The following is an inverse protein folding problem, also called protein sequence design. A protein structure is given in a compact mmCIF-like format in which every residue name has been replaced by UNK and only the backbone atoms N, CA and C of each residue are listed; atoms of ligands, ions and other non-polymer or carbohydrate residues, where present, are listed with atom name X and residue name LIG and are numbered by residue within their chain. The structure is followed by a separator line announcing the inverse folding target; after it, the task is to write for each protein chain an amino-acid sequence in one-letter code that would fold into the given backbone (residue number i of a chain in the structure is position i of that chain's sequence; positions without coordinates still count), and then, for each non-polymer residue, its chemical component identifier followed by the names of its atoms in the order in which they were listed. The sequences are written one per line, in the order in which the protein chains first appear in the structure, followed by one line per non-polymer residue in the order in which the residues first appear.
data_IF_886166517792
#
_entry.id   IF_886166517792
#
_cell.length_a   1.000
_cell.length_b   1.000
_cell.length_c   1.000
_cell.angle_alpha   90.00
_cell.angle_beta   90.00
_cell.angle_gamma   90.00
#
_symmetry.space_group_name_H-M   'P 1'
#
loop_
_entity.id
_entity.type
_entity.pdbx_description
1 polymer ?
#
# COMPACT_ATOMS: atom_id res chain seq x y z
N UNK A 1 -1.60 -2.65 16.57
CA UNK A 1 -2.58 -2.43 15.27
C UNK A 1 -2.66 -3.62 14.58
N UNK A 2 -3.24 -4.26 14.12
CA UNK A 2 -3.41 -5.59 13.31
C UNK A 2 -4.47 -4.91 12.04
N UNK A 3 -4.06 -4.65 10.25
CA UNK A 3 -4.59 -4.71 9.61
C UNK A 3 -4.50 -5.87 8.18
N UNK A 4 -5.22 -5.72 7.50
CA UNK A 4 -5.30 -6.28 6.82
C UNK A 4 -6.00 -6.10 5.34
N UNK A 5 -5.43 -5.90 4.30
CA UNK A 5 -5.73 -4.78 2.86
C UNK A 5 -7.46 -5.95 2.35
N UNK A 6 -8.54 -4.70 2.07
CA UNK A 6 -9.14 -5.47 1.67
C UNK A 6 -9.74 -5.33 0.26
N UNK A 7 -8.80 -3.83 0.34
CA UNK A 7 -9.35 -3.22 -1.46
C UNK A 7 -8.28 -2.80 -1.68
N UNK A 8 -7.86 -2.39 -2.99
CA UNK A 8 -6.86 -1.13 -4.02
C UNK A 8 -8.00 -0.92 -5.18
N UNK A 9 -7.35 0.44 -5.20
CA UNK A 9 -8.75 1.38 -6.34
C UNK A 9 -7.37 2.45 -6.66
N UNK A 10 -7.24 2.34 -7.90
CA UNK A 10 -5.61 3.75 -8.80
C UNK A 10 -6.98 4.29 -9.33
N UNK A 11 -7.43 5.75 -9.03
CA UNK A 11 -7.94 7.05 -9.61
C UNK A 11 -7.05 8.00 -10.04
N UNK A 12 -6.41 8.26 -11.16
CA UNK A 12 -5.41 8.99 -12.05
C UNK A 12 -5.72 9.29 -13.21
N UNK A 13 -5.65 8.43 -14.32
CA UNK A 13 -5.61 8.28 -15.77
C UNK A 13 -7.00 8.07 -15.70
N UNK A 14 -7.34 8.55 -17.16
CA UNK A 14 -8.81 8.54 -17.58
C UNK A 14 -8.53 7.94 -19.39
N UNK A 15 -7.25 7.21 -19.55
CA UNK A 15 -6.86 7.16 -20.84
C UNK A 15 -6.09 6.02 -20.47
N UNK A 16 -5.35 5.70 -19.07
CA UNK A 16 -4.67 4.34 -18.81
C UNK A 16 -5.79 3.92 -17.71
N UNK A 17 -5.88 2.98 -17.53
CA UNK A 17 -6.47 2.37 -16.81
C UNK A 17 -5.75 0.89 -16.13
N UNK A 18 -5.45 1.01 -14.84
CA UNK A 18 -4.63 -0.30 -13.55
C UNK A 18 -5.82 -0.37 -12.79
N UNK A 19 -5.48 -1.91 -13.35
CA UNK A 19 -6.40 -2.88 -12.34
C UNK A 19 -5.41 -3.84 -11.43
N UNK A 20 -6.11 -3.31 -10.19
CA UNK A 20 -4.83 -4.91 -9.36
C UNK A 20 -5.93 -6.05 -8.74
N UNK A 21 -5.47 -7.03 -9.40
CA UNK A 21 -6.36 -8.45 -9.34
C UNK A 21 -6.55 -8.58 -7.97
N UNK A 22 -7.65 -9.43 -7.44
CA UNK A 22 -7.84 -9.82 -6.21
C UNK A 22 -6.98 -10.58 -5.59
N UNK A 23 -6.27 -11.60 -6.60
CA UNK A 23 -5.10 -12.57 -6.38
C UNK A 23 -3.41 -11.79 -5.68
N UNK A 24 -3.56 -10.62 -6.21
CA UNK A 24 -2.36 -9.70 -5.79
C UNK A 24 -3.01 -9.33 -4.15
N UNK A 25 -4.06 -8.34 -4.06
CA UNK A 25 -4.63 -8.17 -2.57
C UNK A 25 -4.87 -9.35 -1.28
N UNK A 26 -5.26 -10.43 -1.99
CA UNK A 26 -5.58 -11.81 -1.18
C UNK A 26 -3.76 -12.26 -0.87
N UNK A 27 -3.19 -12.18 -1.35
CA UNK A 27 -1.68 -12.43 -1.37
C UNK A 27 -1.08 -11.12 0.12
N UNK A 28 -1.37 -10.26 0.28
CA UNK A 28 -1.04 -9.23 1.36
C UNK A 28 -0.95 -10.00 2.91
N UNK A 29 0.12 -10.02 3.33
CA UNK A 29 -0.32 -10.50 4.80
C UNK A 29 -0.67 -9.79 5.69
N UNK A 30 -1.42 -10.09 6.66
CA UNK A 30 -1.83 -9.14 7.78
C UNK A 30 -0.59 -8.46 8.23
N UNK A 31 -0.51 -7.41 8.57
CA UNK A 31 0.28 -6.26 9.39
C UNK A 31 0.09 -6.46 10.78
N UNK A 32 0.77 -6.25 11.53
CA UNK A 32 0.86 -5.92 13.18
C UNK A 32 1.63 -5.10 13.20
N UNK A 33 1.31 -3.66 13.57
CA UNK A 33 2.45 -2.79 14.22
C UNK A 33 2.33 -2.10 15.49
N UNK A 34 3.55 -1.78 16.12
CA UNK A 34 3.38 -1.48 17.26
C UNK A 34 3.24 0.14 16.96
N UNK A 35 2.31 0.45 18.07
CA UNK A 35 2.34 2.06 18.76
C UNK A 35 2.87 2.67 20.20
N UNK A 36 3.11 3.61 20.37
CA UNK A 36 3.57 4.33 21.75
C UNK A 36 2.38 5.07 21.95
N UNK A 37 1.64 4.77 23.18
CA UNK A 37 0.70 6.07 23.59
C UNK A 37 1.42 7.28 24.22
N UNK A 38 1.82 8.50 24.11
CA UNK A 38 2.43 9.08 24.87
C UNK A 38 1.35 10.65 25.16
N UNK A 39 1.14 11.15 26.43
CA UNK A 39 0.77 12.13 26.94
C UNK A 39 1.85 13.63 25.99
N UNK A 40 0.68 14.49 25.56
CA UNK A 40 1.20 15.76 24.93
C UNK A 40 0.09 17.08 25.46
N UNK A 41 0.70 17.56 26.85
CA UNK A 41 -0.09 18.42 27.72
C UNK A 41 -0.92 17.65 28.23
N UNK A 42 -2.71 17.69 27.78
CA UNK A 42 -3.99 17.24 27.81
C UNK A 42 -3.98 16.06 27.04
N UNK A 43 -3.59 16.34 26.38
CA UNK A 43 -3.58 15.67 24.92
C UNK A 43 -2.96 13.91 24.87
N UNK A 44 -3.57 13.00 24.39
CA UNK A 44 -2.71 12.25 23.99
C UNK A 44 -2.42 12.04 22.84
N UNK A 45 -1.39 11.34 22.28
CA UNK A 45 -0.74 10.73 20.79
C UNK A 45 -0.40 9.52 21.19
N UNK A 46 -0.82 9.10 20.18
CA UNK A 46 -0.70 7.66 19.33
C UNK A 46 0.29 7.99 18.41
N UNK A 47 1.65 7.42 18.46
CA UNK A 47 2.79 7.21 17.52
C UNK A 47 2.89 5.56 16.91
N UNK A 48 2.53 5.36 15.47
CA UNK A 48 2.72 3.89 15.05
C UNK A 48 4.10 3.90 13.99
N UNK A 49 5.13 3.18 15.11
CA UNK A 49 6.44 3.12 13.97
C UNK A 49 5.99 2.50 12.93
N UNK A 50 7.61 3.02 12.73
CA UNK A 50 8.37 2.79 10.90
C UNK A 50 7.87 1.65 10.77
N UNK A 51 7.39 0.91 9.98
CA UNK A 51 7.62 -0.47 9.46
C UNK A 51 7.67 -0.74 7.78
N UNK A 52 8.64 -1.36 7.35
CA UNK A 52 8.98 -1.63 6.00
C UNK A 52 7.57 -2.61 5.44
N UNK A 53 7.16 -2.06 4.68
CA UNK A 53 6.52 -3.15 3.53
C UNK A 53 7.06 -3.35 2.43
N UNK A 54 7.13 -4.87 2.08
CA UNK A 54 7.85 -5.75 0.77
C UNK A 54 7.18 -6.55 0.62
N UNK A 55 7.01 -6.34 -1.28
CA UNK A 55 6.02 -6.42 -1.64
C UNK A 55 6.76 -7.47 -3.07
N UNK A 56 6.38 -9.21 -2.65
CA UNK A 56 6.86 -9.84 -4.74
C UNK A 56 8.33 -10.13 -4.39
N UNK A 57 8.98 -9.34 -3.45
CA UNK A 57 10.31 -9.57 -3.28
C UNK A 57 11.14 -10.24 -1.98
N UNK A 58 12.21 -10.56 -1.74
CA UNK A 58 13.02 -10.84 -0.29
C UNK A 58 14.07 -9.63 -0.37
N UNK A 59 13.94 -9.17 0.68
CA UNK A 59 15.00 -8.01 0.88
C UNK A 59 15.70 -8.26 2.68
N UNK A 60 16.96 -8.31 2.90
CA UNK A 60 17.81 -8.51 4.38
C UNK A 60 17.67 -7.24 4.92
N UNK A 61 18.01 -6.69 4.11
CA UNK A 61 17.98 -5.34 4.29
C UNK A 61 17.43 -3.82 3.67
N UNK A 62 15.98 -3.85 3.63
CA UNK A 62 15.27 -2.99 3.11
C UNK A 62 15.49 -1.66 2.96
N UNK A 63 16.32 -1.17 3.66
CA UNK A 63 16.97 0.41 4.01
C UNK A 63 17.70 0.76 2.92
N UNK A 64 18.45 -0.50 2.16
CA UNK A 64 19.96 -0.30 1.64
C UNK A 64 20.20 -0.73 0.41
N UNK A 65 19.25 -2.20 0.31
CA UNK A 65 19.32 -2.66 -0.86
C UNK A 65 18.77 -2.02 -2.01
N UNK A 66 19.17 -2.32 -3.30
CA UNK A 66 18.45 -2.08 -4.43
C UNK A 66 16.71 -2.99 -4.78
N UNK A 67 16.20 -2.73 -5.09
CA UNK A 67 14.91 -3.23 -5.83
C UNK A 67 15.16 -4.19 -7.00
N UNK A 68 15.06 -5.31 -7.15
CA UNK A 68 15.69 -5.68 -8.53
C UNK A 68 14.59 -5.35 -9.54
N UNK A 69 15.57 -5.68 -10.79
CA UNK A 69 14.70 -5.05 -12.21
C UNK A 69 14.59 -6.33 -12.95
N UNK A 70 14.92 -7.44 -12.63
CA UNK A 70 14.82 -8.86 -13.60
C UNK A 70 13.75 -9.80 -12.57
N UNK A 71 12.94 -10.23 -13.49
CA UNK A 71 11.92 -11.52 -12.38
C UNK A 71 12.83 -12.68 -12.49
N UNK A 72 13.87 -13.34 -12.85
CA UNK A 72 15.03 -14.47 -12.61
C UNK A 72 15.98 -13.65 -11.49
N UNK A 73 15.82 -12.51 -11.23
CA UNK A 73 16.86 -12.50 -9.58
C UNK A 73 16.02 -13.27 -8.77
N UNK A 74 17.04 -13.94 -8.09
CA UNK A 74 16.00 -14.94 -6.79
C UNK A 74 15.99 -14.82 -5.50
N UNK A 75 15.94 -13.19 -5.43
CA UNK A 75 15.18 -12.63 -4.36
C UNK A 75 13.29 -11.76 -4.89
N UNK A 76 13.09 -12.38 -6.31
CA UNK A 76 11.78 -11.79 -6.50
C UNK A 76 11.18 -13.51 -6.51
N UNK A 77 10.05 -13.45 -5.81
CA UNK A 77 9.11 -14.57 -6.06
C UNK A 77 7.76 -14.54 -6.77
N UNK A 78 7.22 -15.76 -6.85
CA UNK A 78 5.38 -15.33 -7.42
C UNK A 78 4.57 -15.24 -5.95
N UNK A 79 4.23 -13.89 -5.63
CA UNK A 79 3.41 -13.39 -3.92
C UNK A 79 2.41 -13.81 -4.62
N UNK A 80 1.25 -13.66 -5.63
CA UNK A 80 0.29 -13.72 -5.70
C UNK A 80 -0.27 -15.20 -6.40
N UNK A 81 0.93 -15.95 -6.71
CA UNK A 81 0.45 -17.30 -6.89
C UNK A 81 -0.18 -18.09 -8.57
N UNK A 82 0.26 -16.88 -9.21
CA UNK A 82 -0.12 -16.71 -10.18
C UNK A 82 0.71 -17.11 -11.52
N UNK A 83 1.80 -18.19 -11.44
CA UNK A 83 3.20 -18.32 -11.60
C UNK A 83 3.53 -17.72 -12.09
N UNK A 84 3.75 -16.61 -12.34
CA UNK A 84 5.07 -15.85 -12.53
C UNK A 84 6.05 -15.24 -11.30
N UNK A 85 7.07 -14.40 -11.38
CA UNK A 85 7.77 -13.92 -10.25
C UNK A 85 7.23 -12.12 -10.07
N UNK A 86 7.31 -11.60 -8.97
CA UNK A 86 6.55 -10.90 -8.64
C UNK A 86 5.19 -10.69 -8.59
N UNK A 87 4.69 -9.48 -8.71
CA UNK A 87 3.24 -9.45 -8.41
C UNK A 87 2.56 -8.80 -9.73
N UNK A 88 1.27 -9.43 -9.90
CA UNK A 88 0.78 -9.06 -11.67
C UNK A 88 -0.01 -7.87 -11.30
N UNK A 89 -0.36 -6.92 -12.11
CA UNK A 89 -0.74 -5.92 -12.08
C UNK A 89 -1.56 -5.57 -14.11
N UNK A 90 -2.56 -5.68 -14.12
CA UNK A 90 -3.46 -5.41 -15.50
C UNK A 90 -3.57 -3.87 -15.68
N UNK A 91 -2.88 -3.24 -17.21
CA UNK A 91 -2.59 -2.33 -17.60
C UNK A 91 -3.57 -2.44 -18.75
N UNK A 92 -4.60 -1.69 -18.89
CA UNK A 92 -5.47 -1.04 -20.17
C UNK A 92 -4.84 -0.08 -20.46
N UNK A 93 -5.14 0.22 -22.09
CA UNK A 93 -5.73 1.64 -22.88
C UNK A 93 -4.39 2.18 -24.09
N UNK A 94 -4.01 2.79 -24.09
CA UNK A 94 -3.04 2.63 -24.71
C UNK A 94 -1.99 1.66 -25.54
N UNK A 95 -1.94 0.67 -24.56
CA UNK A 95 -0.97 -0.19 -24.71
C UNK A 95 -1.78 -1.21 -23.95
N UNK A 96 -2.23 -2.54 -24.14
CA UNK A 96 -2.97 -3.17 -23.17
C UNK A 96 -1.90 -4.19 -22.59
N UNK A 97 -1.83 -4.58 -21.40
CA UNK A 97 -0.89 -5.54 -21.48
C UNK A 97 -0.87 -6.12 -19.34
N UNK A 98 0.12 -6.94 -18.81
CA UNK A 98 0.28 -6.95 -17.99
C UNK A 98 1.36 -6.65 -17.43
N UNK A 99 1.82 -5.87 -16.27
CA UNK A 99 2.81 -5.62 -15.56
C UNK A 99 3.41 -6.46 -14.54
N UNK A 100 4.47 -7.07 -14.09
CA UNK A 100 5.26 -7.67 -12.65
C UNK A 100 5.76 -6.70 -12.07
N UNK A 101 5.34 -6.60 -10.92
CA UNK A 101 6.06 -5.62 -9.69
C UNK A 101 6.71 -6.16 -8.57
N UNK A 102 7.86 -5.79 -8.37
CA UNK A 102 8.33 -6.10 -6.64
C UNK A 102 8.10 -4.48 -6.46
N UNK A 103 7.69 -3.87 -5.33
CA UNK A 103 7.53 -3.40 -4.19
C UNK A 103 8.04 -3.14 -3.24
N UNK A 104 8.82 -1.69 -2.50
CA UNK A 104 9.20 -1.05 -1.17
C UNK A 104 8.52 -0.36 -0.78
N UNK A 105 8.19 -0.13 0.67
CA UNK A 105 7.85 0.95 1.13
C UNK A 105 8.09 0.95 2.87
N UNK A 106 8.05 1.73 2.88
CA UNK A 106 7.77 2.07 4.78
C UNK A 106 6.81 3.23 4.83
N UNK A 107 6.29 3.03 6.33
CA UNK A 107 5.26 4.40 6.62
C UNK A 107 5.57 4.52 7.79
N UNK A 108 5.45 5.40 8.73
CA UNK A 108 4.99 5.89 10.18
C UNK A 108 3.74 7.05 10.34
N UNK A 109 3.04 6.60 11.38
CA UNK A 109 1.83 7.62 11.98
C UNK A 109 1.89 8.46 13.10
N UNK A 110 1.14 9.41 12.84
CA UNK A 110 1.17 10.00 14.50
C UNK A 110 -0.68 10.65 14.38
N UNK A 111 -0.94 10.51 15.49
CA UNK A 111 -2.41 10.71 15.80
C UNK A 111 -2.44 10.81 17.32
N UNK A 112 -2.46 12.51 17.10
CA UNK A 112 -3.67 13.37 17.57
C UNK A 112 -4.64 12.64 18.21
N UNK A 113 -5.08 12.10 19.43
CA UNK A 113 -5.95 11.24 19.99
C UNK A 113 -7.18 12.68 20.48
N UNK A 114 -8.33 13.32 19.59
CA UNK A 114 -9.43 14.04 19.78
C UNK A 114 -10.81 13.30 19.84
N UNK A 115 -11.19 12.19 19.14
CA UNK A 115 -11.87 10.90 18.84
C UNK A 115 -11.31 9.65 18.75
N UNK A 116 -11.82 9.01 19.68
CA UNK A 116 -11.20 7.38 19.73
C UNK A 116 -12.00 6.73 19.10
N UNK A 117 -12.85 6.97 18.43
CA UNK A 117 -13.56 6.16 16.58
C UNK A 117 -13.08 7.39 15.57
N UNK A 118 -12.60 8.24 15.91
CA UNK A 118 -11.92 8.23 14.36
C UNK A 118 -10.72 9.38 14.67
N UNK A 119 -9.78 8.64 14.20
CA UNK A 119 -8.50 8.84 14.57
C UNK A 119 -8.00 9.57 12.94
N UNK A 120 -7.67 10.74 12.70
CA UNK A 120 -6.85 11.47 11.41
C UNK A 120 -5.96 12.19 12.44
N UNK A 121 -4.71 11.63 11.64
CA UNK A 121 -3.16 11.49 11.64
C UNK A 121 -2.15 11.93 10.47
N UNK A 122 -1.02 12.32 11.18
CA UNK A 122 -0.06 12.63 10.09
C UNK A 122 0.40 11.30 9.06
N UNK A 123 0.95 11.23 8.29
CA UNK A 123 2.06 10.05 7.69
C UNK A 123 3.14 10.59 7.04
N UNK A 124 4.33 10.32 7.37
CA UNK A 124 5.54 9.45 6.81
C UNK A 124 5.87 8.28 6.09
N UNK A 125 5.98 8.53 4.52
CA UNK A 125 5.99 7.20 3.76
C UNK A 125 7.03 7.59 2.84
N UNK A 126 7.40 6.07 2.19
CA UNK A 126 8.20 6.27 0.90
C UNK A 126 7.82 4.97 0.00
N UNK A 127 7.57 5.04 -0.85
CA UNK A 127 7.29 3.88 -1.98
C UNK A 127 7.99 3.75 -3.29
N UNK A 128 8.80 2.87 -3.15
CA UNK A 128 9.33 2.04 -4.29
C UNK A 128 9.00 1.03 -5.02
N UNK A 129 8.88 1.15 -6.46
CA UNK A 129 8.23 -0.42 -7.42
C UNK A 129 9.06 -0.27 -8.35
N UNK A 130 9.90 -1.43 -8.91
CA UNK A 130 10.14 -1.64 -10.59
C UNK A 130 9.34 -2.75 -10.62
N UNK A 131 9.77 -2.95 -12.01
CA UNK A 131 8.74 -3.44 -13.47
C UNK A 131 9.48 -4.50 -13.25
N UNK A 132 9.68 -5.68 -12.75
CA UNK A 132 10.81 -6.67 -12.97
C UNK A 132 10.46 -7.71 -14.48
N UNK A 133 9.30 -7.59 -14.76
CA UNK A 133 8.69 -7.87 -16.22
C UNK A 133 7.60 -7.00 -16.74
N UNK A 134 7.15 -7.58 -17.82
CA UNK A 134 5.78 -6.77 -18.43
C UNK A 134 5.84 -7.59 -20.09
N UNK A 135 4.43 -7.68 -20.22
CA UNK A 135 4.48 -8.27 -21.63
C UNK A 135 4.42 -7.49 -23.04
N UNK A 136 4.63 -5.57 -22.56
CA UNK A 136 5.54 -5.37 -23.31
C UNK A 136 6.53 -3.80 -22.96
N UNK A 137 7.59 -3.88 -23.75
CA UNK A 137 8.49 -3.04 -23.32
C UNK A 137 8.04 -1.85 -23.07
N UNK A 138 7.20 -1.13 -23.29
CA UNK A 138 6.37 0.08 -23.15
C UNK A 138 5.86 0.52 -21.91
N UNK A 139 5.57 -0.64 -21.33
CA UNK A 139 5.42 -1.16 -19.95
C UNK A 139 6.23 -1.27 -18.75
N UNK A 140 7.67 -1.06 -19.07
CA UNK A 140 8.49 -0.62 -18.12
C UNK A 140 8.53 0.35 -17.68
N UNK A 141 7.89 1.11 -17.42
CA UNK A 141 8.10 2.48 -16.91
C UNK A 141 6.58 2.29 -15.64
N UNK A 142 6.98 2.26 -15.14
CA UNK A 142 6.47 2.22 -13.47
C UNK A 142 6.13 4.01 -13.12
N UNK A 143 4.62 4.26 -12.47
CA UNK A 143 4.70 5.98 -11.74
C UNK A 143 5.77 5.76 -10.44
N UNK A 144 6.32 6.93 -10.14
CA UNK A 144 7.58 7.04 -8.94
C UNK A 144 6.00 7.49 -8.27
N UNK A 145 5.94 6.95 -6.51
CA UNK A 145 4.65 7.48 -5.72
C UNK A 145 6.05 8.32 -4.80
N UNK A 146 5.46 9.35 -4.41
CA UNK A 146 6.09 10.41 -3.78
C UNK A 146 5.01 11.35 -2.60
N UNK A 147 5.69 11.50 -1.61
CA UNK A 147 4.75 12.33 -0.67
C UNK A 147 4.69 13.62 -0.99
N UNK A 148 3.43 14.45 -0.72
CA UNK A 148 2.64 15.40 -1.38
C UNK A 148 4.05 16.52 -0.68
N UNK A 149 4.66 17.74 -1.23
CA UNK A 149 5.28 18.60 -0.84
C UNK A 149 4.47 19.43 0.07
N UNK A 150 3.19 19.74 0.45
CA UNK A 150 2.60 20.07 1.23
C UNK A 150 2.31 19.49 2.83
N UNK A 151 3.03 19.02 3.77
CA UNK A 151 2.49 18.12 4.26
C UNK A 151 1.50 17.81 4.93
N UNK A 152 0.36 18.90 4.93
CA UNK A 152 -0.66 18.98 5.51
C UNK A 152 -1.71 17.78 4.90
N UNK A 153 -1.34 17.43 2.97
CA UNK A 153 -2.04 16.89 2.01
C UNK A 153 -1.56 15.07 2.83
N UNK A 154 -0.52 14.94 3.66
CA UNK A 154 0.17 13.47 3.42
C UNK A 154 -0.65 13.43 5.00
N UNK A 155 -1.90 12.72 4.95
CA UNK A 155 -2.55 12.38 5.72
C UNK A 155 -2.86 10.88 5.61
N UNK A 156 -3.31 10.38 7.45
CA UNK A 156 -4.18 8.99 7.28
C UNK A 156 -5.25 9.18 8.36
N UNK A 157 -6.29 8.66 8.12
CA UNK A 157 -7.74 7.99 8.75
C UNK A 157 -8.04 6.85 9.28
N UNK A 158 -8.18 6.54 10.21
CA UNK A 158 -8.67 5.31 10.89
C UNK A 158 -9.95 5.49 11.59
N UNK A 159 -11.01 4.90 10.81
CA UNK A 159 -12.19 4.95 11.29
C UNK A 159 -12.71 3.26 11.86
N UNK A 160 -13.44 3.60 13.23
CA UNK A 160 -13.82 2.53 13.65
C UNK A 160 -15.24 2.27 13.17
N UNK A 161 -15.33 0.78 12.57
CA UNK A 161 -16.67 0.14 12.23
C UNK A 161 -16.67 -0.96 13.06
N UNK A 162 -18.37 -1.10 12.52
CA UNK A 162 -18.73 -1.73 13.65
C UNK A 162 -18.22 -3.63 13.39
N UNK A 163 -18.32 -4.01 14.32
CA UNK A 163 -17.94 -5.58 14.60
C UNK A 163 -18.46 -6.55 13.01
N UNK A 164 -19.64 -6.61 13.22
CA UNK A 164 -20.37 -7.17 12.00
C UNK A 164 -19.53 -6.58 10.13
N UNK A 165 -19.36 -5.74 10.12
CA UNK A 165 -18.42 -5.09 8.83
C UNK A 165 -17.26 -5.95 8.68
N UNK A 166 -17.59 -6.67 7.40
CA UNK A 166 -16.76 -7.46 6.57
C UNK A 166 -15.66 -6.53 5.44
N UNK A 167 -14.70 -7.22 4.95
CA UNK A 167 -14.16 -6.53 3.36
C UNK A 167 -15.37 -6.44 2.38
N UNK A 168 -16.03 -7.35 2.40
CA UNK A 168 -17.22 -7.63 1.48
C UNK A 168 -17.97 -6.06 1.96
N UNK A 169 -18.40 -5.73 2.89
CA UNK A 169 -18.92 -4.60 3.25
C UNK A 169 -18.42 -3.31 2.83
N UNK A 170 -17.31 -3.54 3.45
CA UNK A 170 -16.15 -2.08 2.60
C UNK A 170 -15.70 -1.79 1.62
N UNK A 171 -15.73 -3.47 1.10
CA UNK A 171 -15.54 -3.28 -0.75
C UNK A 171 -16.89 -2.62 -1.68
N UNK A 172 -17.80 -2.97 -0.80
CA UNK A 172 -19.24 -2.32 -1.52
C UNK A 172 -19.67 -0.79 -1.46
N UNK A 173 -18.68 0.20 -0.28
CA UNK A 173 -19.24 1.62 -0.08
C UNK A 173 -18.13 2.14 0.90
N UNK A 174 -16.97 1.99 0.16
CA UNK A 174 -15.65 2.83 0.66
C UNK A 174 -15.98 3.88 0.82
N UNK A 175 -16.46 4.75 -0.16
CA UNK A 175 -16.91 6.77 0.40
C UNK A 175 -17.98 6.41 1.70
N UNK A 176 -18.86 5.51 2.12
CA UNK A 176 -19.88 5.35 3.12
C UNK A 176 -18.88 5.12 4.90
N UNK A 177 -17.34 4.88 4.67
CA UNK A 177 -16.83 4.63 5.61
C UNK A 177 -16.54 6.20 6.37
N UNK A 178 -15.97 6.47 5.34
CA UNK A 178 -15.02 8.03 5.81
C UNK A 178 -15.90 9.42 4.85
N UNK A 179 -17.37 9.34 5.03
CA UNK A 179 -17.95 10.06 5.04
C UNK A 179 -18.94 10.53 6.44
N UNK A 180 -18.76 11.89 6.44
CA UNK A 180 -19.30 12.67 7.41
C UNK A 180 -20.40 11.96 7.91
#
# INVERSE_FOLDING_TARGET
MKSRACNATLDGSRVVRTTIPDAFIESLPERTRRGTLRRDGEAWVLNVAREWDIRGVRLRDPANEALPEDADDPRVFDQDGDGHPGLSVQVEGLIDGEVRVVQRGWDEYSFPIRDPAHLRGSVRWNSEQSVVDATSRFLRGGPEAEPLRNPELNYVELKRVAPSIDCQALKSRPDAVFAD
#
